data_IF_046818392556
#
_entry.id   IF_046818392556
#
_cell.length_a   1.000
_cell.length_b   1.000
_cell.length_c   1.000
_cell.angle_alpha   90.00
_cell.angle_beta   90.00
_cell.angle_gamma   90.00
#
_symmetry.space_group_name_H-M   'P 1'
#
loop_
_entity.id
_entity.type
_entity.pdbx_description
1 polymer ?
#
# COMPACT_ATOMS: atom_id res chain seq x y z
N UNK A 1 2.43 -8.55 -16.13
CA UNK A 1 2.75 -9.15 -14.26
C UNK A 1 3.44 -7.90 -14.13
N UNK A 2 3.59 -7.20 -12.74
CA UNK A 2 4.38 -6.40 -11.64
C UNK A 2 5.01 -7.47 -10.49
N UNK A 3 6.00 -6.71 -10.17
CA UNK A 3 6.53 -7.06 -9.18
C UNK A 3 6.43 -5.87 -8.09
N UNK A 4 5.90 -6.24 -6.37
CA UNK A 4 5.36 -5.24 -5.46
C UNK A 4 6.15 -5.44 -4.48
N UNK A 5 6.08 -4.39 -3.38
CA UNK A 5 6.12 -4.67 -2.02
C UNK A 5 5.26 -3.61 -1.05
N UNK A 6 4.95 -3.97 0.03
CA UNK A 6 3.86 -3.50 0.63
C UNK A 6 4.77 -2.09 1.63
N UNK A 7 3.82 -1.10 1.95
CA UNK A 7 5.06 0.01 2.49
C UNK A 7 5.37 -0.66 3.65
N UNK A 8 4.83 -1.56 4.62
CA UNK A 8 5.83 -2.51 5.92
C UNK A 8 6.58 -3.17 5.71
N UNK A 9 7.33 -3.57 4.38
CA UNK A 9 7.94 -4.32 4.07
C UNK A 9 9.78 -4.03 3.70
N UNK A 10 11.03 -4.62 4.53
CA UNK A 10 11.60 -4.10 4.71
C UNK A 10 12.80 -4.69 3.19
N UNK A 11 13.63 -3.50 2.99
CA UNK A 11 14.29 -3.95 1.66
C UNK A 11 15.30 -5.46 1.58
N UNK A 12 15.22 -6.16 2.41
CA UNK A 12 16.19 -7.52 2.00
C UNK A 12 15.77 -8.48 2.73
N UNK A 13 14.38 -8.41 3.40
CA UNK A 13 13.76 -9.79 4.15
C UNK A 13 12.16 -9.95 3.91
N UNK A 14 11.66 -9.97 3.31
CA UNK A 14 10.08 -9.70 2.78
C UNK A 14 9.53 -10.32 1.28
N UNK A 15 8.23 -10.98 1.62
CA UNK A 15 7.55 -11.60 0.54
C UNK A 15 7.27 -10.83 -0.95
N UNK A 16 7.11 -11.43 -2.17
CA UNK A 16 6.61 -10.55 -3.42
C UNK A 16 5.30 -11.01 -3.09
N UNK A 17 4.90 -9.85 -3.75
CA UNK A 17 3.27 -9.47 -4.36
C UNK A 17 3.48 -9.77 -5.56
N UNK A 18 2.41 -10.34 -6.66
CA UNK A 18 2.34 -10.87 -7.91
C UNK A 18 1.43 -10.15 -8.58
N UNK A 19 1.40 -9.12 -9.28
CA UNK A 19 -0.03 -8.14 -9.47
C UNK A 19 -0.29 -8.26 -10.98
N UNK A 20 -1.21 -8.61 -10.92
CA UNK A 20 -1.59 -9.75 -12.29
C UNK A 20 -2.59 -8.15 -13.19
N UNK A 21 -2.40 -7.84 -14.17
CA UNK A 21 -2.92 -7.17 -15.47
C UNK A 21 -2.54 -5.98 -15.04
N UNK A 22 -1.02 -5.50 -15.03
CA UNK A 22 -0.46 -4.31 -14.07
C UNK A 22 -0.14 -3.46 -15.51
N UNK A 23 -0.49 -3.30 -16.71
CA UNK A 23 0.01 -2.64 -17.90
C UNK A 23 -0.31 -1.40 -17.94
N UNK A 24 -1.31 -0.77 -16.34
CA UNK A 24 -1.20 0.36 -16.04
C UNK A 24 -0.75 1.31 -15.04
N UNK A 25 -0.16 0.19 -14.50
CA UNK A 25 1.13 0.62 -13.33
C UNK A 25 2.32 1.40 -13.77
N UNK A 26 2.78 2.02 -13.34
CA UNK A 26 3.82 2.93 -13.13
C UNK A 26 4.80 2.69 -12.27
N UNK A 27 6.09 2.20 -12.17
CA UNK A 27 6.85 2.21 -10.94
C UNK A 27 6.96 3.03 -11.10
N UNK A 28 6.99 3.12 -9.35
CA UNK A 28 7.33 4.51 -8.69
C UNK A 28 5.85 5.26 -7.61
N UNK A 29 4.90 4.76 -7.77
CA UNK A 29 3.70 5.02 -7.82
C UNK A 29 2.91 3.96 -6.63
N UNK A 30 2.49 4.38 -5.67
CA UNK A 30 1.38 3.83 -4.54
C UNK A 30 0.03 3.28 -5.29
N UNK A 31 -0.31 2.44 -5.38
CA UNK A 31 -1.63 1.59 -5.79
C UNK A 31 -2.31 0.54 -4.44
N UNK A 32 -3.52 0.83 -4.59
CA UNK A 32 -4.33 -0.47 -3.55
C UNK A 32 -4.27 -1.68 -4.58
N UNK A 33 -4.59 -2.53 -4.17
CA UNK A 33 -4.59 -3.96 -4.72
C UNK A 33 -4.93 -4.87 -3.79
N UNK A 34 -5.84 -5.92 -4.18
CA UNK A 34 -6.81 -6.90 -3.41
C UNK A 34 -5.58 -8.12 -3.48
N UNK A 35 -5.13 -8.71 -2.24
CA UNK A 35 -4.94 -9.99 -2.37
C UNK A 35 -6.06 -10.75 -2.74
N UNK A 36 -5.63 -12.03 -4.03
CA UNK A 36 -6.92 -12.94 -4.47
C UNK A 36 -6.55 -14.46 -4.04
N UNK A 37 -4.65 -14.48 -3.97
CA UNK A 37 -4.48 -15.57 -3.51
C UNK A 37 -3.02 -15.42 -2.95
N UNK A 38 -2.75 -16.81 -2.03
CA UNK A 38 -1.33 -17.05 -1.30
C UNK A 38 -1.12 -18.26 -2.34
N UNK A 39 0.15 -18.87 -2.53
CA UNK A 39 0.89 -19.72 -3.13
C UNK A 39 1.96 -19.69 -2.43
N UNK A 40 3.08 -20.75 -1.80
CA UNK A 40 3.87 -20.73 -1.21
C UNK A 40 4.79 -19.67 -0.71
N UNK A 41 4.32 -18.63 0.02
CA UNK A 41 5.06 -17.42 0.40
C UNK A 41 4.86 -16.29 -0.69
N UNK A 42 4.24 -16.53 -1.90
CA UNK A 42 3.94 -15.44 -2.68
C UNK A 42 2.97 -15.18 -2.12
N UNK A 43 2.14 -13.43 -2.86
CA UNK A 43 0.68 -13.07 -2.68
C UNK A 43 0.49 -12.37 -4.06
N UNK A 44 -0.82 -13.13 -4.70
CA UNK A 44 -1.06 -12.75 -5.39
C UNK A 44 -2.19 -11.77 -5.55
N UNK A 45 -2.17 -10.57 -6.42
CA UNK A 45 -2.72 -9.82 -6.49
C UNK A 45 -3.57 -9.01 -7.38
N UNK A 46 -4.42 -8.94 -7.33
CA UNK A 46 -5.28 -8.26 -8.40
C UNK A 46 -5.75 -6.88 -8.06
N UNK A 47 -5.14 -5.86 -9.57
CA UNK A 47 -5.67 -4.17 -9.18
C UNK A 47 -7.37 -4.12 -9.55
N UNK A 48 -7.84 -3.26 -8.50
CA UNK A 48 -9.01 -2.88 -8.23
C UNK A 48 -9.22 -1.79 -8.19
N UNK A 49 -9.67 -0.52 -9.76
CA UNK A 49 -9.52 0.49 -9.45
C UNK A 49 -10.80 1.08 -8.48
N UNK A 50 -11.16 0.84 -7.53
CA UNK A 50 -11.94 0.82 -6.57
C UNK A 50 -11.64 1.95 -5.72
N UNK A 51 -10.87 2.89 -6.10
CA UNK A 51 -9.80 4.35 -5.01
C UNK A 51 -10.62 4.09 -3.59
N UNK A 52 -10.01 3.98 -2.95
CA UNK A 52 -9.93 4.64 -1.31
C UNK A 52 -9.22 5.77 -1.57
N UNK A 53 -9.95 7.40 -1.95
CA UNK A 53 -9.69 8.79 -1.43
C UNK A 53 -8.78 8.00 0.20
N UNK A 54 -7.25 8.15 0.20
CA UNK A 54 -6.79 8.45 0.94
C UNK A 54 -7.39 9.77 1.76
N UNK A 55 -7.84 9.83 2.91
CA UNK A 55 -7.95 11.27 2.92
C UNK A 55 -6.74 11.50 3.70
N UNK A 56 -6.35 12.55 3.08
CA UNK A 56 -5.08 13.67 3.51
C UNK A 56 -5.30 14.17 4.98
N UNK A 57 -4.89 13.42 5.79
CA UNK A 57 -5.30 14.30 7.41
C UNK A 57 -4.49 15.12 7.21
N UNK A 58 -4.85 16.69 7.21
CA UNK A 58 -3.88 17.86 7.04
C UNK A 58 -3.38 17.84 8.96
N UNK A 59 -1.81 17.82 8.91
CA UNK A 59 -0.93 18.22 9.92
C UNK A 59 -1.07 19.62 10.69
N UNK A 60 -2.14 19.80 10.37
CA UNK A 60 -2.68 21.35 11.07
C UNK A 60 -3.45 21.04 12.71
N UNK A 61 -3.42 19.99 13.59
CA UNK A 61 -3.93 20.01 14.99
C UNK A 61 -2.47 19.97 15.54
N UNK A 62 -2.05 21.24 15.78
CA UNK A 62 -0.89 21.32 16.85
C UNK A 62 -1.46 21.50 17.84
N UNK A 63 -1.34 20.32 19.05
CA UNK A 63 -1.59 20.25 20.07
C UNK A 63 -1.24 21.42 20.86
N UNK A 64 -2.16 21.82 21.70
CA UNK A 64 -2.00 22.92 22.53
C UNK A 64 -1.71 22.56 23.92
N UNK A 65 -0.39 22.18 24.32
CA UNK A 65 0.11 21.73 25.43
C UNK A 65 -0.42 23.14 26.24
N UNK A 66 -1.45 23.18 26.90
CA UNK A 66 -1.74 24.28 28.04
C UNK A 66 -3.26 23.95 28.39
N UNK A 67 -3.78 23.48 29.19
CA UNK A 67 -4.75 23.61 30.37
C UNK A 67 -4.27 22.71 31.25
N UNK A 68 -3.64 22.91 32.37
CA UNK A 68 -3.52 23.35 33.78
C UNK A 68 -5.10 22.95 34.37
N UNK A 69 -5.71 21.96 35.28
CA UNK A 69 -5.93 22.01 36.14
C UNK A 69 -4.91 20.55 37.36
#
# INVERSE_FOLDING_TARGET
TAFCRSEFDAPEVDNEIIVELADKMKIGNFYDVKIVDIYEYDLFAQFEATGRKQKSKNCDEAIPLEKAN
#
